data_IF_304263981613
#
_entry.id   IF_304263981613
#
_cell.length_a   1.000
_cell.length_b   1.000
_cell.length_c   1.000
_cell.angle_alpha   90.00
_cell.angle_beta   90.00
_cell.angle_gamma   90.00
#
_symmetry.space_group_name_H-M   'P 1'
#
loop_
_entity.id
_entity.type
_entity.pdbx_description
1 polymer ?
#
# COMPACT_ATOMS: atom_id res chain seq x y z
N UNK A 1 -2.46 37.82 2.24
CA UNK A 1 -1.14 37.49 2.43
C UNK A 1 -1.39 35.49 2.75
N UNK A 2 -1.33 34.88 1.50
CA UNK A 2 -1.51 33.63 2.04
C UNK A 2 0.15 32.77 2.36
N UNK A 3 -0.20 31.98 4.02
CA UNK A 3 0.81 31.18 3.90
C UNK A 3 1.21 29.85 3.30
N UNK A 4 2.20 30.47 2.60
CA UNK A 4 2.52 28.85 2.14
C UNK A 4 3.12 27.53 2.79
N UNK A 5 2.13 26.75 2.78
CA UNK A 5 2.14 25.57 3.68
C UNK A 5 2.62 24.26 2.70
N UNK A 6 4.09 23.51 3.30
CA UNK A 6 4.33 22.74 2.09
C UNK A 6 3.94 21.67 2.18
N UNK A 7 3.21 21.42 0.65
CA UNK A 7 2.46 19.85 0.38
C UNK A 7 3.42 19.30 0.06
N UNK A 8 3.98 18.12 0.36
CA UNK A 8 4.67 16.68 -0.30
C UNK A 8 3.59 15.95 -0.62
N UNK A 9 3.86 15.58 -2.08
CA UNK A 9 3.60 14.33 -3.01
C UNK A 9 1.98 14.75 -3.41
N UNK A 10 1.74 15.20 -4.36
CA UNK A 10 0.26 15.60 -5.03
C UNK A 10 0.61 13.93 -6.04
N UNK A 11 -0.31 13.09 -6.24
CA UNK A 11 -0.75 12.02 -7.09
C UNK A 11 -1.98 12.44 -7.84
N UNK A 12 -1.76 12.98 -9.47
CA UNK A 12 -2.58 13.39 -10.38
C UNK A 12 -3.19 12.23 -10.66
N UNK A 13 -4.47 11.68 -11.23
CA UNK A 13 -4.87 10.87 -12.89
C UNK A 13 -6.46 11.99 -12.81
N UNK A 14 -6.44 11.85 -14.07
CA UNK A 14 -7.10 13.48 -14.70
C UNK A 14 -9.04 12.94 -14.79
N UNK A 15 -9.46 11.88 -13.81
CA UNK A 15 -10.76 11.81 -14.29
C UNK A 15 -11.65 11.58 -12.69
N UNK A 16 -11.47 11.79 -11.77
CA UNK A 16 -12.04 12.29 -10.48
C UNK A 16 -11.50 11.40 -9.36
N UNK A 17 -10.53 12.30 -8.37
CA UNK A 17 -10.08 12.54 -7.21
C UNK A 17 -9.45 12.90 -6.92
N UNK A 18 -8.97 14.05 -6.19
CA UNK A 18 -7.89 14.60 -5.03
C UNK A 18 -7.68 13.86 -4.44
N UNK A 19 -6.86 13.64 -4.08
CA UNK A 19 -6.46 12.87 -2.48
C UNK A 19 -4.96 13.37 -1.78
N UNK A 20 -5.00 13.99 -0.65
CA UNK A 20 -4.03 14.83 0.03
C UNK A 20 -3.31 14.24 1.38
N UNK A 21 -2.38 13.62 0.91
CA UNK A 21 -1.44 13.53 2.71
C UNK A 21 -1.19 14.68 3.62
N UNK A 22 -1.65 14.59 4.52
CA UNK A 22 -1.66 15.49 5.34
C UNK A 22 -0.37 14.73 6.72
N UNK A 23 1.13 15.27 6.23
CA UNK A 23 2.37 15.33 6.97
C UNK A 23 2.39 15.61 8.68
N UNK A 24 1.64 16.29 8.89
CA UNK A 24 0.85 16.61 10.88
C UNK A 24 0.44 16.23 11.23
N UNK A 25 -0.55 15.42 11.04
CA UNK A 25 -1.10 14.09 11.60
C UNK A 25 -1.44 12.92 10.82
N UNK A 26 -0.29 12.87 9.60
CA UNK A 26 -0.10 11.06 9.03
C UNK A 26 -1.78 10.72 8.82
N UNK A 27 -2.44 12.00 7.85
CA UNK A 27 -3.89 11.98 7.75
C UNK A 27 -3.58 11.79 6.19
N UNK A 28 -4.53 10.65 5.48
CA UNK A 28 -4.62 10.54 4.57
C UNK A 28 -6.34 10.97 3.83
N UNK A 29 -6.15 12.46 3.50
CA UNK A 29 -7.78 13.35 3.02
C UNK A 29 -8.18 12.85 1.55
N UNK A 30 -9.24 12.09 1.18
CA UNK A 30 -9.79 11.98 -0.14
C UNK A 30 -11.05 12.40 -0.09
N UNK A 31 -11.53 13.30 -0.88
CA UNK A 31 -12.98 13.72 -1.23
C UNK A 31 -13.59 13.59 -2.44
N UNK A 32 -14.52 12.58 -1.65
CA UNK A 32 -16.06 12.60 -2.01
C UNK A 32 -16.59 11.39 -1.31
N UNK A 33 -17.92 11.38 -0.74
CA UNK A 33 -18.48 10.70 -0.38
C UNK A 33 -18.01 9.39 1.34
N UNK A 34 -17.85 10.28 2.36
CA UNK A 34 -18.52 9.80 3.56
C UNK A 34 -18.42 8.14 4.30
N UNK A 35 -17.44 7.74 3.93
CA UNK A 35 -16.65 6.71 4.38
C UNK A 35 -15.41 6.58 4.10
N UNK A 36 -14.56 7.43 5.09
CA UNK A 36 -12.83 7.35 5.01
C UNK A 36 -13.13 6.18 5.80
N UNK A 37 -12.91 4.39 4.86
CA UNK A 37 -12.87 3.49 5.58
C UNK A 37 -11.13 3.05 5.62
N UNK A 38 -10.97 3.73 7.62
CA UNK A 38 -9.78 3.68 7.85
C UNK A 38 -9.19 2.70 7.69
N UNK A 39 -8.23 2.29 7.12
CA UNK A 39 -7.09 1.06 6.94
C UNK A 39 -6.90 0.64 8.12
N UNK A 40 -6.53 -0.64 8.91
CA UNK A 40 -5.78 -0.29 10.32
C UNK A 40 -4.25 0.04 10.58
N UNK A 41 -3.76 0.95 9.55
CA UNK A 41 -2.02 1.11 9.53
C UNK A 41 -1.68 2.34 10.44
N UNK A 42 -0.40 2.17 10.86
CA UNK A 42 -0.04 3.22 11.68
C UNK A 42 0.79 4.09 10.79
N UNK A 43 1.20 3.03 9.58
CA UNK A 43 2.39 4.58 8.64
C UNK A 43 1.83 3.93 7.44
N UNK A 44 2.34 4.18 6.21
CA UNK A 44 1.37 3.95 5.10
C UNK A 44 2.60 4.20 3.96
N UNK A 45 3.00 3.01 3.03
CA UNK A 45 3.83 3.39 2.04
C UNK A 45 2.87 3.11 0.49
N UNK A 46 2.80 3.72 -0.60
CA UNK A 46 1.82 3.26 -1.19
C UNK A 46 2.22 3.45 -2.80
N UNK A 47 2.01 2.61 -3.85
CA UNK A 47 2.00 2.62 -5.06
C UNK A 47 0.54 2.43 -5.92
N UNK A 48 0.53 2.60 -6.91
CA UNK A 48 -1.02 2.65 -7.68
C UNK A 48 -0.27 1.57 -8.99
N UNK A 49 -1.06 0.66 -9.73
CA UNK A 49 -0.54 0.18 -10.81
C UNK A 49 -2.01 -0.31 -11.46
N UNK A 50 -2.50 -0.78 -12.21
CA UNK A 50 -3.73 -2.13 -12.96
C UNK A 50 -3.04 -3.44 -12.51
N UNK A 51 -3.79 -3.74 -11.50
CA UNK A 51 -3.38 -5.24 -10.42
C UNK A 51 -3.87 -6.34 -11.16
N UNK A 52 -5.12 -6.44 -11.68
CA UNK A 52 -6.04 -7.62 -12.30
C UNK A 52 -6.12 -6.95 -13.98
N UNK A 53 -5.38 -6.25 -14.90
CA UNK A 53 -5.50 -5.97 -15.81
C UNK A 53 -6.53 -5.31 -16.83
N UNK A 54 -7.77 -4.68 -15.84
CA UNK A 54 -8.72 -4.21 -16.33
C UNK A 54 -8.97 -3.15 -16.94
N UNK A 55 -7.88 -2.35 -17.13
CA UNK A 55 -7.57 -1.16 -17.51
C UNK A 55 -7.69 0.27 -16.63
N UNK A 56 -8.05 -0.13 -15.33
CA UNK A 56 -7.78 0.98 -14.36
C UNK A 56 -6.71 0.88 -13.22
N UNK A 57 -6.56 1.48 -12.95
CA UNK A 57 -4.90 1.85 -11.83
C UNK A 57 -5.45 1.31 -10.42
N UNK A 58 -5.16 0.47 -9.85
CA UNK A 58 -5.82 -0.21 -8.09
C UNK A 58 -4.83 0.68 -7.30
N UNK A 59 -4.82 0.70 -5.75
CA UNK A 59 -3.79 1.09 -5.06
C UNK A 59 -3.10 0.28 -4.12
N UNK A 60 -2.02 -0.07 -4.14
CA UNK A 60 -1.58 -1.03 -3.03
C UNK A 60 -0.91 0.09 -2.12
N UNK A 61 -1.02 -0.20 -0.60
CA UNK A 61 -0.78 0.22 0.43
C UNK A 61 -0.65 -0.77 1.48
N UNK A 62 0.80 -0.81 2.13
CA UNK A 62 1.91 -1.55 3.41
C UNK A 62 1.88 -0.83 4.43
N UNK A 63 1.93 -1.54 5.22
CA UNK A 63 2.34 -0.91 6.57
C UNK A 63 2.11 -1.35 7.51
N UNK A 64 2.92 -1.12 9.58
CA UNK A 64 2.16 -1.79 10.48
C UNK A 64 0.86 -1.70 10.79
N UNK A 65 0.26 -2.73 10.68
CA UNK A 65 -0.60 -3.17 11.84
C UNK A 65 -1.02 -1.88 13.18
N UNK A 66 -2.24 -1.08 13.30
CA UNK A 66 -2.17 -0.90 14.37
C UNK A 66 -2.24 -2.01 15.75
N UNK A 67 -1.53 -1.62 16.68
CA UNK A 67 -1.26 -2.66 17.35
C UNK A 67 -0.32 -4.15 17.51
N UNK A 68 0.11 -3.75 16.22
CA UNK A 68 0.52 -5.11 15.91
C UNK A 68 2.76 -4.45 15.17
N UNK A 69 3.04 -3.48 15.72
CA UNK A 69 3.81 -2.70 15.15
C UNK A 69 5.48 -3.15 14.58
N UNK A 70 5.12 -4.56 14.66
CA UNK A 70 6.29 -5.85 14.30
C UNK A 70 6.12 -6.28 12.97
N UNK A 71 4.42 -6.38 12.53
CA UNK A 71 4.30 -7.19 11.29
C UNK A 71 3.64 -5.79 10.43
N UNK A 72 3.89 -5.81 8.77
CA UNK A 72 2.98 -5.36 7.99
C UNK A 72 2.20 -6.19 7.66
N UNK A 73 0.87 -5.22 7.43
CA UNK A 73 0.06 -5.49 6.15
C UNK A 73 0.33 -4.98 5.11
N UNK A 74 -0.66 -5.80 3.70
CA UNK A 74 -0.62 -5.15 2.90
C UNK A 74 -2.16 -4.89 2.25
N UNK A 75 -2.62 -4.23 1.82
CA UNK A 75 -4.21 -4.05 1.00
C UNK A 75 -4.23 -3.24 0.03
N UNK A 76 -4.99 -3.91 -1.12
CA UNK A 76 -5.03 -3.62 -2.28
C UNK A 76 -6.74 -2.83 -2.50
N UNK A 77 -6.27 -1.95 -2.66
CA UNK A 77 -7.73 -0.96 -2.90
C UNK A 77 -8.15 -1.18 -4.42
N UNK A 78 -8.77 -2.13 -4.61
CA UNK A 78 -9.37 -1.88 -6.35
C UNK A 78 -10.23 -1.30 -6.76
N UNK A 79 -9.97 -0.36 -8.09
CA UNK A 79 -10.82 0.47 -8.49
C UNK A 79 -11.86 -0.06 -8.82
N UNK A 80 -12.81 0.38 -8.85
CA UNK A 80 -14.40 -0.24 -9.16
C UNK A 80 -15.25 0.76 -9.56
N UNK A 81 -14.26 2.08 -10.37
CA UNK A 81 -14.24 3.25 -11.50
C UNK A 81 -15.42 4.11 -10.38
N UNK A 82 -15.98 3.55 -9.39
CA UNK A 82 -17.20 4.78 -8.77
C UNK A 82 -16.83 4.74 -7.58
N UNK A 83 -15.54 3.61 -6.84
CA UNK A 83 -15.21 3.79 -5.59
C UNK A 83 -13.95 3.14 -5.60
N UNK A 84 -12.91 2.59 -4.71
CA UNK A 84 -12.25 1.78 -4.35
C UNK A 84 -12.42 0.91 -3.27
N UNK A 85 -12.00 -0.31 -3.63
CA UNK A 85 -12.69 -1.71 -2.73
C UNK A 85 -11.72 -2.06 -1.80
N UNK A 86 -11.92 -2.09 -0.74
CA UNK A 86 -10.59 -2.61 0.45
C UNK A 86 -10.58 -4.19 0.76
N UNK A 87 -9.13 -4.67 0.09
CA UNK A 87 -8.84 -5.94 0.43
C UNK A 87 -7.68 -5.93 0.73
N UNK A 88 -7.86 -6.99 1.99
CA UNK A 88 -6.53 -7.40 2.80
C UNK A 88 -5.85 -8.51 1.98
N UNK A 89 -4.81 -8.81 1.68
CA UNK A 89 -3.96 -9.53 1.24
C UNK A 89 -3.07 -10.28 1.71
N UNK A 90 -2.29 -9.37 2.87
CA UNK A 90 -1.32 -9.98 3.75
C UNK A 90 -1.51 -9.24 5.37
N UNK A 91 -1.60 -9.98 6.31
CA UNK A 91 -0.97 -9.15 7.42
C UNK A 91 -0.28 -9.81 8.34
N UNK A 92 0.04 -10.54 8.22
CA UNK A 92 1.17 -11.06 8.75
C UNK A 92 2.81 -11.27 8.56
N UNK A 93 3.02 -10.52 7.31
CA UNK A 93 4.54 -10.42 7.18
C UNK A 93 5.84 -9.42 7.88
N UNK A 94 6.45 -10.39 8.47
CA UNK A 94 7.48 -10.18 9.53
C UNK A 94 8.35 -9.21 9.36
N UNK A 95 7.97 -7.90 8.94
CA UNK A 95 9.20 -7.27 8.19
C UNK A 95 8.25 -5.52 8.95
N UNK A 96 9.46 -4.74 9.61
CA UNK A 96 9.40 -3.06 9.86
C UNK A 96 10.17 -2.67 8.74
N UNK A 97 9.16 -1.42 9.05
CA UNK A 97 10.07 -0.24 7.50
C UNK A 97 9.67 -0.69 6.44
N UNK A 98 8.41 -1.52 5.95
CA UNK A 98 8.48 -2.00 4.49
C UNK A 98 8.68 -0.79 3.48
N UNK A 99 8.99 -1.52 2.55
CA UNK A 99 9.40 -0.74 1.33
C UNK A 99 9.24 -1.89 0.34
N UNK A 100 8.20 -1.34 -0.63
CA UNK A 100 8.01 -2.46 -1.92
C UNK A 100 7.83 -1.83 -3.32
N UNK A 101 7.72 -2.81 -4.23
CA UNK A 101 7.69 -2.32 -5.52
C UNK A 101 6.45 -3.74 -6.09
N UNK A 102 5.99 -3.04 -7.35
CA UNK A 102 5.38 -3.83 -8.03
C UNK A 102 6.29 -4.40 -9.58
N UNK A 103 6.10 -5.19 -9.84
CA UNK A 103 6.61 -6.49 -10.97
C UNK A 103 6.18 -7.38 -11.39
N UNK A 104 5.95 -7.72 -12.55
CA UNK A 104 6.02 -9.32 -13.12
C UNK A 104 6.85 -10.40 -13.13
N UNK A 105 6.98 -10.62 -11.64
CA UNK A 105 8.49 -11.62 -11.47
C UNK A 105 8.55 -12.74 -12.09
N UNK A 106 7.38 -13.88 -12.43
CA UNK A 106 7.28 -15.28 -12.84
C UNK A 106 6.66 -15.00 -14.34
N UNK A 107 6.89 -13.77 -14.63
CA UNK A 107 6.61 -13.33 -16.26
C UNK A 107 4.78 -14.11 -16.39
N UNK A 108 3.81 -14.00 -16.10
CA UNK A 108 2.78 -14.41 -16.35
C UNK A 108 1.68 -13.30 -16.64
N UNK A 109 2.09 -12.29 -16.95
CA UNK A 109 1.58 -11.16 -17.20
C UNK A 109 0.53 -10.26 -16.27
N UNK A 110 0.18 -10.70 -14.94
CA UNK A 110 0.52 -9.56 -13.43
C UNK A 110 1.47 -9.28 -13.08
N UNK A 111 1.03 -8.36 -12.40
CA UNK A 111 2.37 -8.01 -11.56
C UNK A 111 1.61 -8.19 -10.02
N UNK A 112 2.80 -8.68 -9.38
CA UNK A 112 3.23 -9.08 -8.46
C UNK A 112 4.06 -8.17 -7.48
N UNK A 113 3.76 -8.54 -6.17
CA UNK A 113 4.64 -7.36 -5.46
C UNK A 113 6.14 -8.11 -4.24
N UNK A 114 6.45 -7.26 -4.53
CA UNK A 114 8.24 -7.48 -3.68
C UNK A 114 8.09 -6.59 -2.94
N UNK A 115 8.28 -7.09 -1.44
CA UNK A 115 8.34 -6.40 -0.30
C UNK A 115 9.27 -6.78 0.24
N UNK A 116 10.35 -5.81 1.31
CA UNK A 116 11.15 -5.36 1.94
C UNK A 116 11.45 -4.86 3.24
N UNK A 117 11.91 -5.39 4.12
CA UNK A 117 12.25 -4.84 5.35
C UNK A 117 13.27 -5.05 6.32
N UNK A 118 13.15 -4.59 7.47
CA UNK A 118 13.97 -4.90 8.84
C UNK A 118 12.77 -6.10 9.08
N UNK A 119 13.61 -7.21 9.15
CA UNK A 119 13.45 -8.80 9.90
C UNK A 119 13.26 -8.46 11.16
N UNK A 120 12.47 -9.11 12.01
CA UNK A 120 12.56 -9.76 13.41
C UNK A 120 13.04 -10.75 13.63
N UNK A 121 14.68 -10.48 13.78
CA UNK A 121 15.36 -11.43 14.26
C UNK A 121 15.06 -11.24 15.53
N UNK A 122 15.39 -12.19 16.26
CA UNK A 122 15.48 -12.65 17.85
C UNK A 122 16.72 -12.15 18.83
N UNK A 123 18.24 -12.08 16.97
CA UNK A 123 19.18 -11.85 17.69
C UNK A 123 19.05 -10.45 17.57
N UNK A 124 20.51 -9.56 18.45
CA UNK A 124 21.05 -8.14 18.44
C UNK A 124 21.37 -7.83 17.25
N UNK A 125 21.25 -8.55 16.18
CA UNK A 125 21.40 -8.32 14.52
C UNK A 125 20.39 -7.86 13.90
N UNK A 126 20.29 -6.54 13.06
CA UNK A 126 19.66 -6.14 12.22
C UNK A 126 19.76 -6.89 10.93
N UNK A 127 18.87 -7.84 9.72
CA UNK A 127 18.90 -8.14 9.08
C UNK A 127 17.62 -7.81 7.94
N UNK A 128 17.92 -7.44 7.00
CA UNK A 128 16.89 -7.03 5.90
C UNK A 128 16.54 -8.48 5.46
N UNK A 129 15.39 -8.59 5.04
CA UNK A 129 14.23 -9.92 4.61
C UNK A 129 13.52 -9.53 3.13
N UNK A 130 13.60 -9.89 2.08
CA UNK A 130 12.36 -9.14 0.80
C UNK A 130 11.46 -10.57 1.22
N UNK A 131 10.39 -10.43 0.68
CA UNK A 131 9.26 -11.51 0.81
C UNK A 131 8.45 -11.23 -0.82
N UNK A 132 8.06 -12.21 -1.77
CA UNK A 132 7.43 -12.08 -2.86
C UNK A 132 5.49 -12.27 -2.66
N UNK A 133 4.83 -11.51 -3.19
CA UNK A 133 3.92 -12.13 -3.29
C UNK A 133 3.03 -12.25 -4.73
N UNK A 134 2.97 -13.72 -4.88
CA UNK A 134 2.52 -13.81 -6.31
C UNK A 134 1.25 -13.52 -6.06
N UNK A 135 1.11 -12.77 -7.63
CA UNK A 135 -0.39 -12.51 -8.09
C UNK A 135 -1.04 -13.49 -8.61
N UNK A 136 -2.44 -14.14 -8.35
CA UNK A 136 -2.98 -15.57 -9.31
C UNK A 136 -4.30 -14.47 -9.44
N UNK A 137 -4.34 -13.59 -9.97
CA UNK A 137 -5.61 -12.76 -10.24
C UNK A 137 -6.67 -13.19 -9.05
N UNK A 138 -7.00 -13.74 -8.44
CA UNK A 138 -7.93 -13.78 -7.16
C UNK A 138 -7.22 -13.66 -6.24
N UNK A 139 -5.90 -13.92 -5.80
CA UNK A 139 -5.49 -14.17 -4.08
C UNK A 139 -3.63 -13.94 -4.56
N UNK A 140 -3.36 -13.79 -3.23
CA UNK A 140 -1.45 -14.09 -3.25
C UNK A 140 -1.03 -14.69 -2.82
N UNK A 141 0.13 -15.22 -3.47
CA UNK A 141 1.00 -16.61 -2.46
C UNK A 141 2.30 -15.88 -1.96
N UNK A 142 2.59 -15.98 -0.92
CA UNK A 142 3.82 -15.42 -0.51
C UNK A 142 5.10 -16.89 -0.81
N UNK A 143 5.59 -16.27 -1.51
CA UNK A 143 7.32 -16.98 -1.30
C UNK A 143 8.19 -16.25 -0.66
#
# INVERSE_FOLDING_TARGET
MKLIKTLGALFLSSTLGLGCWNFRDNTLEISRQNEIKKLPLNSTYGHTADMNNNGLEDCIVAGPLIGEPQKTAIFLLENKKTHYEPKLLYDEIPLRNPSFALRDVNNDGLKDIVISGKSLSEKRRTHWKHFNLINKGNFYVLE
#
